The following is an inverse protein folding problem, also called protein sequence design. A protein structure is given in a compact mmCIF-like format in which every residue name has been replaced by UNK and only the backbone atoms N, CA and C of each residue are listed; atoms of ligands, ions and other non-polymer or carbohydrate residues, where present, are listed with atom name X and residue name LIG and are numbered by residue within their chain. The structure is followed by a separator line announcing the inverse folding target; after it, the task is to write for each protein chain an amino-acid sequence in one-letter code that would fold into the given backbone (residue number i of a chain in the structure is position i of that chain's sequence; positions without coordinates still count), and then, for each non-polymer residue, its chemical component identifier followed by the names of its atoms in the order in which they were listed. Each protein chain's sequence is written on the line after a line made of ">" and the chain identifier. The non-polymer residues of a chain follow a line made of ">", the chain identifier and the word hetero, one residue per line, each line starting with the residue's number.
data_IF_804840160510
#
_entry.id   IF_804840160510
#
_cell.length_a   1.000
_cell.length_b   1.000
_cell.length_c   1.000
_cell.angle_alpha   90.00
_cell.angle_beta   90.00
_cell.angle_gamma   90.00
#
_symmetry.space_group_name_H-M   'P 1'
#
loop_
_entity.id
_entity.type
_entity.pdbx_description
1 polymer ?
#
# COMPACT_ATOMS: atom_id res chain seq x y z
N UNK A 1 -16.62 -4.17 -8.61
CA UNK A 1 -16.00 -4.84 -8.35
C UNK A 1 -15.48 -4.89 -6.84
N UNK A 2 -15.35 -5.85 -6.23
CA UNK A 2 -15.07 -6.26 -4.46
C UNK A 2 -13.85 -5.05 -4.12
N UNK A 3 -13.21 -4.82 -5.28
CA UNK A 3 -11.64 -3.69 -5.03
C UNK A 3 -12.32 -2.49 -4.71
N UNK A 4 -13.55 -2.09 -5.53
CA UNK A 4 -13.87 -0.63 -5.63
C UNK A 4 -14.62 -0.17 -4.27
N UNK A 5 -15.05 -1.52 -3.66
CA UNK A 5 -16.34 -1.86 -2.68
C UNK A 5 -14.91 -1.27 -1.26
N UNK A 6 -14.35 -2.08 -1.15
CA UNK A 6 -13.14 -1.90 -0.78
C UNK A 6 -12.56 -0.45 -0.18
N UNK A 7 -12.12 -0.10 -1.27
CA UNK A 7 -11.65 1.25 -1.34
C UNK A 7 -12.13 2.19 -1.20
N UNK A 8 -13.91 2.21 -1.57
CA UNK A 8 -14.46 3.34 -0.81
C UNK A 8 -14.83 3.58 0.60
N UNK A 9 -14.91 1.90 1.13
CA UNK A 9 -15.06 1.55 2.39
C UNK A 9 -14.03 2.49 3.51
N UNK A 10 -12.55 1.79 2.39
CA UNK A 10 -10.99 2.58 3.56
C UNK A 10 -11.08 3.66 3.20
N UNK A 11 -11.46 4.37 2.34
CA UNK A 11 -11.26 6.13 2.60
C UNK A 11 -12.07 6.40 3.28
N UNK A 12 -13.67 6.50 3.01
CA UNK A 12 -14.79 6.57 4.14
C UNK A 12 -13.94 6.46 5.87
N UNK A 13 -13.46 5.25 5.72
CA UNK A 13 -13.23 5.11 7.55
C UNK A 13 -11.61 5.50 7.44
N UNK A 14 -10.79 5.84 6.08
CA UNK A 14 -9.55 6.98 7.29
C UNK A 14 -10.06 8.50 7.43
N UNK A 15 -11.22 8.91 6.54
CA UNK A 15 -11.70 10.17 6.67
C UNK A 15 -12.38 10.46 7.51
N UNK A 16 -12.55 9.25 8.78
CA UNK A 16 -13.25 9.51 10.04
C UNK A 16 -11.86 9.42 10.63
N UNK A 17 -11.03 9.43 10.94
CA UNK A 17 -10.20 8.67 12.22
C UNK A 17 -9.52 10.16 12.37
N UNK A 18 -9.43 9.94 13.50
CA UNK A 18 -8.56 11.14 14.53
C UNK A 18 -6.89 10.97 14.22
N UNK A 19 -5.99 11.52 14.28
CA UNK A 19 -4.66 11.39 14.48
C UNK A 19 -4.66 10.72 15.28
N UNK A 20 -4.96 9.23 16.22
CA UNK A 20 -4.49 8.64 17.04
C UNK A 20 -4.59 7.63 17.04
N UNK A 21 -3.84 7.19 16.05
CA UNK A 21 -3.33 5.88 15.55
C UNK A 21 -1.60 5.71 15.03
N UNK A 22 -1.12 5.41 16.42
CA UNK A 22 0.61 5.24 16.55
C UNK A 22 1.08 3.56 15.29
N UNK A 23 0.12 3.17 15.12
CA UNK A 23 0.24 1.82 14.05
C UNK A 23 -1.14 1.57 12.41
N UNK A 24 -0.87 1.43 11.87
CA UNK A 24 -1.79 1.62 10.31
C UNK A 24 -1.37 0.41 9.36
N UNK A 25 -2.04 -0.83 9.25
CA UNK A 25 -2.04 -1.44 8.06
C UNK A 25 -3.12 -1.31 7.14
N UNK A 26 -2.26 -1.30 5.89
CA UNK A 26 -3.02 -1.38 4.59
C UNK A 26 -3.00 -2.41 4.00
N UNK A 27 -4.04 -3.29 3.58
CA UNK A 27 -3.62 -4.57 3.23
C UNK A 27 -4.98 -4.50 2.11
N UNK A 28 -5.41 -4.34 1.07
CA UNK A 28 -5.92 -3.89 -0.10
C UNK A 28 -6.32 -4.88 -0.73
N UNK A 29 -7.35 -5.65 -0.94
CA UNK A 29 -7.36 -7.05 -2.24
C UNK A 29 -6.69 -6.27 -3.18
N UNK A 30 -6.72 -6.78 -4.61
CA UNK A 30 -6.04 -6.43 -5.92
C UNK A 30 -6.89 -5.78 -6.48
N UNK A 31 -6.49 -4.23 -6.68
CA UNK A 31 -7.03 -3.05 -7.50
C UNK A 31 -6.97 -3.39 -8.66
N UNK A 32 -5.89 -3.87 -9.33
CA UNK A 32 -5.78 -4.80 -10.55
C UNK A 32 -5.55 -5.98 -10.74
N UNK A 33 -6.15 -6.47 -11.66
CA UNK A 33 -5.80 -7.72 -12.25
C UNK A 33 -5.37 -7.68 -13.77
N UNK A 34 -5.14 -6.82 -14.63
CA UNK A 34 -5.19 -6.64 -15.41
C UNK A 34 -4.29 -5.43 -15.79
N UNK A 35 -3.39 -5.20 -16.85
CA UNK A 35 -2.81 -4.56 -17.24
C UNK A 35 -3.15 -3.01 -17.23
N UNK A 36 -4.66 -3.04 -18.25
CA UNK A 36 -5.15 -1.56 -18.94
C UNK A 36 -5.93 -0.97 -17.55
N UNK A 37 -5.86 -1.75 -16.02
CA UNK A 37 -6.35 -1.21 -15.26
C UNK A 37 -5.28 -0.76 -14.42
N UNK A 38 -3.73 -1.21 -14.41
CA UNK A 38 -2.85 -0.38 -13.61
C UNK A 38 -2.74 0.84 -13.14
N UNK A 39 -2.87 1.91 -14.35
CA UNK A 39 -3.23 3.15 -13.84
C UNK A 39 -3.73 3.35 -13.13
N UNK A 40 -4.88 2.84 -12.77
CA UNK A 40 -6.14 3.09 -12.05
C UNK A 40 -5.99 2.42 -10.45
N UNK A 41 -5.32 1.47 -10.36
CA UNK A 41 -4.84 1.07 -9.70
C UNK A 41 -3.50 1.44 -8.75
N UNK A 42 -2.47 1.93 -8.93
CA UNK A 42 -1.34 3.13 -8.69
C UNK A 42 -2.00 4.26 -8.19
N UNK A 43 -3.35 5.01 -8.81
CA UNK A 43 -3.94 5.51 -7.96
C UNK A 43 -4.60 6.01 -6.75
N UNK A 44 -5.48 4.38 -6.78
CA UNK A 44 -5.78 3.86 -5.66
C UNK A 44 -4.60 3.48 -4.31
N UNK A 45 -3.78 2.71 -4.99
CA UNK A 45 -2.82 2.99 -3.86
C UNK A 45 -2.12 4.16 -3.60
N UNK A 46 -1.83 4.97 -4.03
CA UNK A 46 -1.78 6.49 -3.63
C UNK A 46 -2.46 7.07 -3.24
N UNK A 47 -3.76 7.36 -2.97
CA UNK A 47 -4.64 7.73 -2.38
C UNK A 47 -4.78 7.85 -1.11
N UNK A 48 -4.91 5.79 -0.71
CA UNK A 48 -5.30 5.22 0.20
C UNK A 48 -3.73 5.42 1.20
N UNK A 49 -3.05 5.18 0.20
CA UNK A 49 -1.57 5.57 1.46
C UNK A 49 -1.69 6.96 1.70
N UNK A 50 -1.75 7.88 1.10
CA UNK A 50 -1.79 9.21 1.12
C UNK A 50 -3.11 9.86 2.76
N UNK A 51 -3.94 9.05 2.81
CA UNK A 51 -4.92 9.01 3.48
C UNK A 51 -4.26 8.47 4.95
N UNK A 52 -3.48 7.59 4.87
CA UNK A 52 -2.96 7.39 6.62
C UNK A 52 -2.09 8.22 6.75
N UNK A 53 -1.04 8.19 5.67
CA UNK A 53 -0.13 9.70 6.17
C UNK A 53 -0.86 10.83 6.54
N UNK A 54 -1.90 11.30 6.32
CA UNK A 54 -2.25 12.10 6.96
C UNK A 54 -3.43 11.87 8.33
N UNK A 55 -3.66 10.69 8.47
CA UNK A 55 -4.21 10.02 10.11
C UNK A 55 -3.25 9.38 10.36
N UNK A 56 -1.80 8.97 10.52
CA UNK A 56 -1.10 8.48 11.19
C UNK A 56 -0.04 9.27 12.37
N UNK A 57 0.42 9.00 14.11
CA UNK A 57 0.90 10.10 14.29
C UNK A 57 2.12 10.23 14.22
N UNK A 58 3.07 11.27 14.46
CA UNK A 58 4.26 11.20 14.33
C UNK A 58 5.29 10.61 15.07
N UNK A 59 6.07 9.51 14.55
CA UNK A 59 6.84 8.64 15.24
C UNK A 59 5.95 7.10 14.45
N UNK A 60 4.79 7.08 14.20
CA UNK A 60 4.18 5.93 13.62
C UNK A 60 4.45 5.03 12.89
N UNK A 61 3.88 3.91 12.66
CA UNK A 61 4.70 2.95 11.37
C UNK A 61 3.45 2.15 10.84
N UNK A 62 3.63 2.35 9.73
CA UNK A 62 2.80 2.19 8.55
C UNK A 62 3.23 0.88 7.73
N UNK A 63 2.27 -0.04 7.99
CA UNK A 63 2.24 -1.64 7.24
C UNK A 63 1.67 -1.37 5.46
N UNK A 64 2.06 -1.37 4.69
CA UNK A 64 1.80 -0.78 3.60
C UNK A 64 1.75 -2.12 2.61
N UNK A 65 1.00 -2.44 1.70
CA UNK A 65 0.55 -3.78 1.16
C UNK A 65 -0.16 -3.95 -0.09
N UNK A 66 0.29 -4.20 -1.09
CA UNK A 66 -0.36 -4.50 -2.58
C UNK A 66 0.04 -6.08 -2.95
N UNK A 67 -1.05 -6.92 -3.40
CA UNK A 67 -1.26 -8.13 -3.78
C UNK A 67 -1.52 -8.27 -5.15
N UNK A 68 -1.08 -6.80 -6.13
CA UNK A 68 -1.45 -6.98 -7.33
C UNK A 68 -0.71 -7.61 -8.12
N UNK A 69 -0.94 -8.54 -9.47
CA UNK A 69 0.14 -9.05 -9.90
C UNK A 69 0.87 -8.23 -10.93
N UNK A 70 -0.12 -7.26 -11.41
CA UNK A 70 0.30 -6.34 -12.69
C UNK A 70 1.14 -5.05 -11.79
N UNK A 71 1.00 -4.95 -10.63
CA UNK A 71 1.64 -3.96 -9.90
C UNK A 71 3.17 -4.25 -9.79
N UNK A 72 4.35 -3.75 -10.21
CA UNK A 72 5.74 -4.21 -9.69
C UNK A 72 6.21 -3.35 -8.57
N UNK A 73 7.14 -3.42 -8.31
CA UNK A 73 7.57 -3.48 -6.51
C UNK A 73 8.09 -2.21 -6.93
N UNK A 74 8.51 -1.43 -8.01
CA UNK A 74 9.00 -0.31 -8.12
C UNK A 74 7.90 0.82 -8.37
N UNK A 75 6.83 0.32 -8.91
CA UNK A 75 5.44 0.89 -9.36
C UNK A 75 4.79 1.10 -7.79
N UNK A 76 4.57 0.28 -7.04
CA UNK A 76 3.84 0.28 -5.89
C UNK A 76 4.53 0.98 -4.96
N UNK A 77 6.34 1.41 -5.19
CA UNK A 77 7.30 1.95 -4.40
C UNK A 77 6.60 3.40 -4.69
N UNK A 78 6.49 3.84 -5.99
CA UNK A 78 6.55 5.37 -6.52
C UNK A 78 5.64 5.97 -5.70
N UNK A 79 3.78 5.05 -6.24
CA UNK A 79 3.22 5.50 -5.04
C UNK A 79 2.80 5.70 -4.41
N UNK A 80 3.95 4.90 -3.49
CA UNK A 80 3.87 5.16 -2.12
C UNK A 80 4.35 6.35 -1.88
N UNK A 81 5.73 6.64 -2.16
CA UNK A 81 6.47 7.80 -2.45
C UNK A 81 6.00 9.30 -2.87
N UNK A 82 4.68 9.25 -3.78
CA UNK A 82 4.48 10.64 -4.13
C UNK A 82 3.29 10.60 -3.45
N UNK A 83 2.73 9.72 -2.57
CA UNK A 83 2.03 10.21 -1.21
C UNK A 83 2.39 10.42 -0.47
N UNK A 84 3.84 10.20 0.19
CA UNK A 84 4.39 10.58 0.72
C UNK A 84 5.04 12.12 0.90
N UNK A 85 5.13 12.23 -0.30
CA UNK A 85 5.37 13.50 -0.76
C UNK A 85 4.21 14.42 -0.53
N UNK A 86 3.04 14.41 -0.90
CA UNK A 86 2.06 14.83 -0.54
C UNK A 86 1.93 15.17 0.46
N UNK A 87 2.38 14.41 1.03
CA UNK A 87 1.43 14.32 2.90
C UNK A 87 2.50 15.30 3.84
N UNK A 88 3.72 15.67 2.93
CA UNK A 88 5.00 16.73 3.24
C UNK A 88 5.47 15.96 4.45
N UNK A 89 5.61 14.34 5.08
CA UNK A 89 5.96 14.08 6.10
C UNK A 89 7.13 13.48 5.41
N UNK A 90 8.25 13.37 6.63
CA UNK A 90 9.35 12.57 6.61
C UNK A 90 8.89 11.15 6.81
N UNK A 91 9.49 10.56 5.63
CA UNK A 91 9.03 9.07 6.13
C UNK A 91 10.25 8.15 5.29
N UNK A 92 10.45 7.39 6.13
CA UNK A 92 11.53 5.95 6.36
C UNK A 92 11.49 4.62 5.97
N UNK A 93 11.86 3.39 4.85
CA UNK A 93 11.53 2.33 4.64
C UNK A 93 12.11 1.62 6.12
N UNK A 94 11.60 1.15 6.83
CA UNK A 94 12.37 0.02 7.69
C UNK A 94 12.63 -1.36 7.16
N UNK A 95 11.65 -1.75 6.44
CA UNK A 95 11.67 -2.80 5.85
C UNK A 95 11.21 -3.59 4.65
N UNK A 96 11.23 -3.80 3.87
CA UNK A 96 10.50 -4.11 2.53
C UNK A 96 10.23 -5.57 2.84
N UNK A 97 9.31 -6.17 2.51
CA UNK A 97 8.05 -7.35 2.76
C UNK A 97 8.11 -7.87 1.20
N UNK A 98 8.01 -9.18 1.15
CA UNK A 98 7.47 -10.09 0.05
C UNK A 98 7.01 -11.42 0.45
N UNK A 99 6.64 -12.46 -0.48
CA UNK A 99 5.89 -13.47 0.31
C UNK A 99 6.43 -14.25 2.08
N UNK A 100 5.77 -14.79 2.79
CA UNK A 100 6.28 -15.14 3.87
C UNK A 100 6.78 -16.98 3.15
N UNK A 101 7.37 -17.62 3.94
CA UNK A 101 7.68 -19.03 3.75
C UNK A 101 7.13 -20.24 3.23
N UNK A 102 5.44 -19.82 3.58
CA UNK A 102 4.53 -20.76 3.37
C UNK A 102 3.62 -20.14 2.03
N UNK A 103 4.18 -19.29 1.56
CA UNK A 103 3.44 -19.09 -0.08
C UNK A 103 4.57 -18.99 -0.51
N UNK A 104 5.79 -19.68 -1.16
CA UNK A 104 6.87 -19.98 -1.76
C UNK A 104 6.83 -19.59 -3.48
N UNK A 105 7.57 -18.44 -3.75
CA UNK A 105 7.94 -18.34 -5.45
C UNK A 105 8.28 -19.40 -5.90
N UNK A 106 7.86 -20.17 -6.94
CA UNK A 106 8.68 -21.21 -7.48
C UNK A 106 10.08 -20.19 -8.67
N UNK A 107 10.81 -20.85 -8.86
CA UNK A 107 12.06 -19.73 -9.16
C UNK A 107 11.72 -19.96 -11.16
N UNK A 108 11.10 -21.15 -11.85
CA UNK A 108 10.86 -20.86 -12.75
C UNK A 108 9.30 -20.32 -12.71
N UNK A 109 8.87 -19.77 -12.12
CA UNK A 109 7.49 -18.94 -12.26
C UNK A 109 7.63 -17.55 -11.80
N UNK A 110 8.50 -16.45 -12.08
CA UNK A 110 8.26 -15.45 -11.27
C UNK A 110 6.82 -14.86 -11.30
N UNK A 111 6.11 -15.08 -12.11
CA UNK A 111 4.53 -14.52 -11.81
C UNK A 111 4.13 -15.06 -10.21
N UNK A 112 4.68 -16.02 -9.71
CA UNK A 112 4.05 -16.22 -8.67
C UNK A 112 4.28 -15.50 -7.39
N UNK A 113 5.09 -14.14 -7.62
CA UNK A 113 5.63 -13.50 -7.31
C UNK A 113 4.81 -11.65 -6.73
N UNK A 114 3.73 -11.98 -6.42
CA UNK A 114 3.19 -11.04 -6.51
C UNK A 114 2.58 -10.22 -5.31
N UNK A 115 2.97 -10.35 -4.01
CA UNK A 115 3.52 -9.53 -2.96
C UNK A 115 4.51 -8.74 -2.68
N UNK A 116 3.92 -7.64 -2.66
CA UNK A 116 4.87 -5.86 -2.10
C UNK A 116 5.12 -5.71 -0.83
N UNK A 117 5.47 -5.40 0.06
CA UNK A 117 5.10 -4.68 1.19
C UNK A 117 5.96 -3.60 2.05
N UNK A 118 5.52 -2.81 2.52
CA UNK A 118 6.87 -1.91 3.11
C UNK A 118 6.30 -1.37 4.45
N UNK A 119 7.48 -1.50 5.46
CA UNK A 119 7.38 -1.45 6.33
C UNK A 119 7.82 0.09 6.73
N UNK A 120 7.01 1.20 7.17
CA UNK A 120 7.17 3.04 6.91
C UNK A 120 7.37 3.07 8.80
N UNK A 121 8.62 4.14 8.75
CA UNK A 121 8.46 4.85 10.12
C UNK A 121 7.86 6.40 9.53
N UNK A 122 7.23 7.06 10.11
CA UNK A 122 6.08 7.95 9.66
C UNK A 122 6.84 9.41 10.98
N UNK A 123 7.33 10.30 10.66
CA UNK A 123 7.57 11.47 11.46
C UNK A 123 6.55 12.61 11.58
#
# INVERSE_FOLDING_TARGET
>A
GLGDVYKRQAFKYLDRMGDQYDLIILDPPAFAKHKDALRNALQGYRKLNAKAFEKIKPGGILFTFSCSQVVTKDNFRTAVFTAAAMSGRSVRILHQLTQPADHPVNIYHPEGEYLKGLVLYVE
#
